data_IF_028045278119
#
_entry.id   IF_028045278119
#
_cell.length_a   1.000
_cell.length_b   1.000
_cell.length_c   1.000
_cell.angle_alpha   90.00
_cell.angle_beta   90.00
_cell.angle_gamma   90.00
#
_symmetry.space_group_name_H-M   'P 1'
#
loop_
_entity.id
_entity.type
_entity.pdbx_description
1 polymer ?
#
# COMPACT_ATOMS: atom_id res chain seq x y z
N UNK A 1 10.16 19.50 -15.73
CA UNK A 1 9.14 18.05 -15.51
C UNK A 1 7.81 17.89 -15.24
N UNK A 2 7.18 17.72 -16.18
CA UNK A 2 5.58 18.05 -16.26
C UNK A 2 4.86 16.85 -15.83
N UNK A 3 3.99 17.89 -15.25
CA UNK A 3 2.84 16.85 -14.57
C UNK A 3 2.62 15.41 -14.97
N UNK A 4 2.05 15.76 -16.31
CA UNK A 4 1.47 14.68 -17.58
C UNK A 4 2.44 13.16 -16.96
N UNK A 5 3.97 13.82 -17.20
CA UNK A 5 4.87 12.87 -17.33
C UNK A 5 4.99 11.88 -16.19
N UNK A 6 5.33 12.74 -14.86
CA UNK A 6 4.87 12.54 -13.59
C UNK A 6 3.80 11.18 -13.70
N UNK A 7 1.97 11.40 -14.16
CA UNK A 7 1.42 10.33 -13.94
C UNK A 7 1.47 9.52 -14.69
N UNK A 8 2.43 9.78 -16.06
CA UNK A 8 2.23 8.33 -17.06
C UNK A 8 3.32 7.67 -16.88
N UNK A 9 4.29 8.36 -15.99
CA UNK A 9 5.11 7.51 -15.67
C UNK A 9 5.11 6.48 -14.02
N UNK A 10 4.07 6.89 -13.49
CA UNK A 10 3.31 6.50 -12.25
C UNK A 10 2.51 5.29 -12.55
N UNK A 11 1.29 5.29 -14.05
CA UNK A 11 0.82 5.08 -13.96
C UNK A 11 1.44 3.34 -14.60
N UNK A 12 2.49 3.72 -15.77
CA UNK A 12 3.32 2.76 -16.11
C UNK A 12 4.35 1.64 -15.44
N UNK A 13 4.76 2.07 -14.30
CA UNK A 13 5.13 1.31 -13.20
C UNK A 13 3.92 0.58 -11.97
N UNK A 14 2.90 1.33 -11.40
CA UNK A 14 1.97 0.43 -11.39
C UNK A 14 1.69 -0.53 -12.45
N UNK A 15 1.51 -0.81 -13.71
CA UNK A 15 0.75 -1.85 -14.74
C UNK A 15 2.16 -3.10 -14.80
N UNK A 16 3.23 -2.51 -14.25
CA UNK A 16 4.36 -3.18 -14.69
C UNK A 16 4.45 -4.54 -13.39
N UNK A 17 4.02 -3.57 -12.24
CA UNK A 17 3.85 -4.28 -10.74
C UNK A 17 2.66 -4.99 -10.51
N UNK A 18 1.56 -4.49 -10.67
CA UNK A 18 0.29 -5.73 -11.11
C UNK A 18 0.32 -6.78 -11.77
N UNK A 19 1.22 -6.72 -12.87
CA UNK A 19 1.96 -7.79 -13.95
C UNK A 19 2.60 -8.73 -13.41
N UNK A 20 3.19 -7.90 -12.70
CA UNK A 20 4.38 -9.37 -11.39
C UNK A 20 3.66 -10.08 -10.38
N UNK A 21 2.41 -9.19 -10.06
CA UNK A 21 2.01 -10.07 -8.63
C UNK A 21 0.95 -10.73 -9.33
N UNK A 22 0.48 -10.74 -10.17
CA UNK A 22 -0.74 -11.77 -11.04
C UNK A 22 -0.28 -13.28 -11.04
N UNK A 23 0.84 -13.66 -10.46
CA UNK A 23 1.91 -14.97 -10.82
C UNK A 23 1.79 -15.79 -8.90
N UNK A 24 1.44 -14.94 -8.45
CA UNK A 24 1.24 -15.43 -7.00
C UNK A 24 -0.21 -15.35 -6.63
N UNK A 25 -0.09 -16.49 -5.89
CA UNK A 25 -1.54 -17.47 -5.57
C UNK A 25 -2.10 -16.50 -4.40
N UNK A 26 -1.40 -15.91 -3.27
CA UNK A 26 -1.45 -14.83 -2.26
C UNK A 26 -2.93 -13.55 -3.05
N UNK A 27 -1.61 -13.21 -4.58
CA UNK A 27 -2.65 -11.80 -5.03
C UNK A 27 -3.95 -12.12 -5.24
N UNK A 28 -3.72 -13.73 -6.23
CA UNK A 28 -4.94 -13.68 -6.68
C UNK A 28 -6.57 -14.16 -5.64
N UNK A 29 -6.49 -14.53 -4.58
CA UNK A 29 -6.49 -14.54 -3.39
C UNK A 29 -7.70 -13.37 -2.67
N UNK A 30 -6.63 -12.13 -2.92
CA UNK A 30 -7.12 -11.03 -2.26
C UNK A 30 -7.92 -10.42 -3.16
N UNK A 31 -9.40 -9.63 -2.47
CA UNK A 31 -10.49 -9.16 -3.26
C UNK A 31 -9.88 -7.82 -4.08
N UNK A 32 -10.81 -7.39 -5.23
CA UNK A 32 -10.60 -5.96 -6.05
C UNK A 32 -9.97 -4.95 -4.96
N UNK A 33 -10.70 -4.70 -4.22
CA UNK A 33 -10.37 -3.57 -3.16
C UNK A 33 -9.18 -3.58 -2.91
N UNK A 34 -8.83 -4.58 -2.15
CA UNK A 34 -7.50 -4.92 -1.65
C UNK A 34 -5.76 -4.88 -2.33
N UNK A 35 -6.48 -5.44 -3.84
CA UNK A 35 -5.44 -5.03 -4.46
C UNK A 35 -5.36 -3.96 -5.40
N UNK A 36 -6.39 -2.67 -5.82
CA UNK A 36 -6.37 -1.36 -5.94
C UNK A 36 -5.60 -0.72 -4.71
N UNK A 37 -6.05 -1.21 -3.60
CA UNK A 37 -5.44 -0.36 -2.13
C UNK A 37 -3.91 -0.91 -2.18
N UNK A 38 -3.57 -1.81 -2.42
CA UNK A 38 -1.69 -1.87 -2.73
C UNK A 38 -1.03 -1.32 -3.62
N UNK A 39 -1.44 -1.86 -4.97
CA UNK A 39 -1.05 -0.60 -5.97
C UNK A 39 -1.60 0.95 -5.50
N UNK A 40 -2.34 1.58 -4.99
CA UNK A 40 -2.18 2.60 -4.64
C UNK A 40 -0.98 3.26 -3.48
N UNK A 41 -0.87 2.19 -2.56
CA UNK A 41 0.27 2.24 -1.29
C UNK A 41 1.46 1.99 -1.96
N UNK A 42 1.71 1.01 -2.94
CA UNK A 42 3.16 0.82 -3.46
C UNK A 42 3.71 2.06 -4.50
N UNK A 43 2.52 2.77 -5.42
CA UNK A 43 2.87 3.96 -6.30
C UNK A 43 2.63 5.45 -5.02
N UNK A 44 2.07 5.11 -4.33
CA UNK A 44 2.72 6.13 -2.69
C UNK A 44 4.07 6.12 -2.45
N UNK A 45 4.36 4.73 -2.15
CA UNK A 45 6.11 4.68 -1.84
C UNK A 45 6.99 4.91 -2.90
N UNK A 46 6.60 4.90 -3.75
CA UNK A 46 7.79 5.35 -5.14
C UNK A 46 7.71 6.77 -5.35
N UNK A 47 6.82 7.21 -5.01
CA UNK A 47 6.80 8.73 -5.28
C UNK A 47 7.34 9.38 -3.91
N UNK A 48 7.53 8.77 -2.73
CA UNK A 48 8.37 9.37 -1.52
C UNK A 48 9.87 8.51 -1.50
N UNK A 49 10.28 7.75 -2.68
CA UNK A 49 11.60 6.76 -2.58
C UNK A 49 11.72 6.22 -1.18
N UNK A 50 10.54 6.35 -0.75
CA UNK A 50 11.01 5.11 0.82
C UNK A 50 10.65 3.85 0.90
N UNK A 51 11.39 3.30 1.51
CA UNK A 51 10.82 1.82 1.87
C UNK A 51 9.63 1.37 2.82
N UNK A 52 8.69 2.80 3.52
CA UNK A 52 7.82 2.30 4.05
C UNK A 52 7.28 3.74 4.17
N UNK A 53 5.52 3.61 4.22
CA UNK A 53 4.52 4.55 3.97
C UNK A 53 4.44 4.97 5.77
N UNK A 54 4.65 5.83 5.95
CA UNK A 54 3.58 6.42 7.37
C UNK A 54 2.35 7.18 6.97
N UNK A 55 1.35 6.57 7.47
CA UNK A 55 0.15 6.94 7.17
C UNK A 55 -0.87 6.40 8.40
N UNK A 56 -2.00 7.43 8.68
CA UNK A 56 -2.84 7.32 9.78
C UNK A 56 -3.98 6.35 8.80
N UNK A 57 -5.04 5.78 10.25
CA UNK A 57 -6.02 5.12 9.71
C UNK A 57 -7.10 6.46 8.97
N UNK A 58 -7.20 7.48 9.15
CA UNK A 58 -7.98 8.70 8.60
C UNK A 58 -7.24 8.91 7.54
N UNK A 59 -6.07 9.00 7.23
CA UNK A 59 -5.29 9.22 5.98
C UNK A 59 -5.62 8.18 4.73
N UNK A 60 -5.69 6.85 5.51
CA UNK A 60 -5.65 5.66 4.78
C UNK A 60 -7.56 5.65 4.49
N UNK A 61 -7.95 5.72 5.06
CA UNK A 61 -9.34 5.91 4.96
C UNK A 61 -10.11 6.55 3.69
N UNK A 62 -9.54 8.40 3.66
CA UNK A 62 -9.41 9.27 3.03
C UNK A 62 -8.52 9.21 1.44
N UNK A 63 -7.42 8.24 1.56
CA UNK A 63 -6.75 7.84 0.01
C UNK A 63 -7.15 6.81 -0.70
N UNK A 64 -7.94 5.64 -0.10
CA UNK A 64 -9.12 4.64 -0.60
C UNK A 64 -10.32 4.93 -0.68
N UNK A 65 -10.75 5.57 0.13
CA UNK A 65 -12.59 6.17 -0.25
C UNK A 65 -13.30 5.38 0.86
N UNK A 66 -12.72 4.81 1.70
CA UNK A 66 -12.94 3.65 2.45
C UNK A 66 -13.74 3.94 3.86
N UNK A 67 -14.48 3.52 4.68
CA UNK A 67 -14.21 3.48 5.92
C UNK A 67 -13.06 3.27 6.61
N UNK A 68 -12.90 3.67 7.76
CA UNK A 68 -11.68 3.13 9.07
C UNK A 68 -11.45 1.61 9.22
N UNK A 69 -13.41 1.11 9.10
CA UNK A 69 -13.38 -0.09 9.21
C UNK A 69 -12.97 -1.06 8.25
N UNK A 70 -13.23 -0.44 6.90
CA UNK A 70 -12.99 -1.38 5.78
C UNK A 70 -11.59 -1.48 5.35
N UNK A 71 -11.15 0.06 5.92
CA UNK A 71 -9.38 -0.24 5.51
C UNK A 71 -8.89 -1.02 6.69
N UNK A 72 -9.46 -1.31 7.81
CA UNK A 72 -8.61 -2.22 8.91
C UNK A 72 -8.75 -3.36 8.83
N UNK A 73 -10.18 -3.66 7.77
CA UNK A 73 -10.06 -5.31 7.49
C UNK A 73 -9.11 -5.11 6.07
N UNK A 74 -9.13 -4.72 4.82
CA UNK A 74 -8.56 -4.45 4.12
C UNK A 74 -7.30 -4.87 4.25
N UNK A 75 -6.79 -3.94 4.83
CA UNK A 75 -4.92 -4.01 5.52
C UNK A 75 -4.95 -5.75 6.24
N UNK A 76 -5.72 -6.23 7.16
CA UNK A 76 -5.75 -7.24 7.77
C UNK A 76 -5.92 -8.48 6.52
N UNK A 77 -6.24 -8.39 5.26
CA UNK A 77 -6.59 -9.10 4.22
C UNK A 77 -4.78 -9.30 3.45
N UNK A 78 -4.30 -7.79 3.24
CA UNK A 78 -2.97 -7.70 2.74
C UNK A 78 -1.74 -8.11 3.62
N UNK A 79 -2.18 -8.11 5.31
CA UNK A 79 -1.12 -8.39 6.00
C UNK A 79 -0.79 -10.42 6.01
N UNK A 80 -2.27 -10.78 5.84
CA UNK A 80 -2.20 -12.44 5.83
C UNK A 80 -2.14 -12.66 4.36
N UNK A 81 -2.04 -12.22 3.04
CA UNK A 81 -1.19 -12.13 1.96
C UNK A 81 0.27 -12.06 2.14
N UNK A 82 0.56 -11.37 2.89
CA UNK A 82 2.15 -10.84 3.29
C UNK A 82 2.37 -9.34 2.29
N UNK A 83 1.38 -9.04 1.69
CA UNK A 83 1.98 -8.08 1.07
C UNK A 83 2.09 -6.74 1.54
N UNK A 84 1.44 -6.42 2.79
CA UNK A 84 1.77 -5.48 3.85
C UNK A 84 2.17 -5.93 5.05
N UNK A 85 3.35 -4.98 5.76
CA UNK A 85 3.32 -5.26 7.17
C UNK A 85 3.10 -4.45 8.07
N UNK A 86 1.94 -3.92 9.24
CA UNK A 86 2.48 -2.40 10.24
C UNK A 86 3.01 -2.87 10.89
N UNK A 87 4.15 -2.29 10.81
CA UNK A 87 5.06 -1.92 11.71
C UNK A 87 4.73 -0.63 12.79
N UNK A 88 4.50 -1.12 14.51
CA UNK A 88 4.02 -0.10 15.32
C UNK A 88 5.53 0.12 15.94
N UNK A 89 6.65 -0.66 16.18
CA UNK A 89 7.63 -0.60 16.92
C UNK A 89 8.32 0.87 16.23
N UNK A 90 8.58 1.29 14.69
CA UNK A 90 9.04 2.23 14.03
C UNK A 90 8.35 4.01 14.32
N UNK A 91 6.65 3.47 14.07
CA UNK A 91 5.96 4.51 14.54
C UNK A 91 6.32 5.13 15.75
N UNK A 92 6.75 4.58 16.77
CA UNK A 92 7.15 4.96 18.06
C UNK A 92 8.13 6.96 18.15
N UNK A 93 9.11 6.75 17.41
CA UNK A 93 10.17 7.89 16.88
C UNK A 93 9.31 8.77 16.44
N UNK A 94 8.42 9.05 15.48
CA UNK A 94 8.28 10.53 14.87
C UNK A 94 6.67 11.33 14.98
N UNK A 95 5.87 10.69 15.16
CA UNK A 95 4.36 11.42 15.09
C UNK A 95 3.41 10.71 15.52
N UNK A 96 2.77 10.90 16.90
CA UNK A 96 1.19 10.74 17.37
C UNK A 96 1.19 9.43 17.32
N UNK A 97 0.40 8.94 18.80
CA UNK A 97 0.15 7.66 19.00
C UNK A 97 -1.18 7.31 17.99
N UNK A 98 -1.58 7.72 17.29
CA UNK A 98 -2.96 7.72 16.19
C UNK A 98 -1.89 7.03 14.42
N UNK A 99 -0.63 7.19 14.14
CA UNK A 99 0.51 6.96 13.13
C UNK A 99 0.60 5.05 13.12
N UNK A 100 0.04 4.42 12.25
CA UNK A 100 1.20 3.45 11.49
C UNK A 100 1.71 3.32 10.85
N UNK A 101 3.21 2.57 10.28
CA UNK A 101 4.01 2.28 9.64
C UNK A 101 3.63 1.39 8.52
N UNK A 102 3.36 1.60 7.38
CA UNK A 102 2.62 0.99 6.34
C UNK A 102 4.41 0.03 5.65
N UNK A 103 4.45 -0.97 5.88
CA UNK A 103 5.67 -1.49 5.05
C UNK A 103 5.28 -2.32 4.18
N UNK A 104 5.14 -1.43 2.85
CA UNK A 104 4.44 -2.43 1.56
C UNK A 104 5.42 -3.03 0.98
N UNK A 105 5.60 -4.47 1.01
CA UNK A 105 6.47 -5.88 0.18
C UNK A 105 6.94 -5.68 -1.11
N UNK A 106 8.08 -4.82 -1.76
CA UNK A 106 8.44 -4.78 -2.95
C UNK A 106 8.62 -6.04 -3.72
N UNK A 107 8.67 -7.37 -2.97
CA UNK A 107 8.07 -8.74 -3.37
C UNK A 107 7.30 -9.09 -2.43
N UNK A 108 6.10 -8.82 -2.70
CA UNK A 108 5.14 -9.67 -2.13
C UNK A 108 5.30 -11.42 -2.07
N UNK A 109 6.16 -11.65 -1.04
CA UNK A 109 6.53 -13.54 -0.53
C UNK A 109 5.73 -14.32 -0.49
N UNK A 110 5.24 -15.43 -1.68
CA UNK A 110 5.12 -16.46 -1.62
C UNK A 110 5.12 -17.34 -0.09
#
# INVERSE_FOLDING_TARGET
>A
MNRIEQAIGLVTSNFELAKSLTSLDEWRSLSPSAKSAYLTMAALRESVNDCFITVSATQLSSLIGLTVFECDNLIKELETAAFVTRDFATAIKKVNDENFVLVVTPNAVA
#
